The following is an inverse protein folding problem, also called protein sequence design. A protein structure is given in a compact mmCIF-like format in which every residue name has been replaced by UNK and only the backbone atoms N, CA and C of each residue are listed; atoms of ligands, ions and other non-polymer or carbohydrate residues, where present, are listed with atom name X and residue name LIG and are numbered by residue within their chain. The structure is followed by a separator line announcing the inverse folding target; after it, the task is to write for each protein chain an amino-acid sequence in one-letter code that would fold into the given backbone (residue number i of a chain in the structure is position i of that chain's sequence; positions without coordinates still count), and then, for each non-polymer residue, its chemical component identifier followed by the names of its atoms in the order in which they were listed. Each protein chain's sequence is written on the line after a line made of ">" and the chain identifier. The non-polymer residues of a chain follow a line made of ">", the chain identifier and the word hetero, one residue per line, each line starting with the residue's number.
data_IF_185710526167
#
_entry.id   IF_185710526167
#
_cell.length_a   1.000
_cell.length_b   1.000
_cell.length_c   1.000
_cell.angle_alpha   90.00
_cell.angle_beta   90.00
_cell.angle_gamma   90.00
#
_symmetry.space_group_name_H-M   'P 1'
#
loop_
_entity.id
_entity.type
_entity.pdbx_description
1 polymer ?
#
# COMPACT_ATOMS: atom_id res chain seq x y z
N UNK A 1 -5.71 -14.90 -8.71
CA UNK A 1 -4.17 -15.68 -9.32
C UNK A 1 -3.37 -15.25 -9.54
N UNK A 2 -1.67 -15.40 -9.30
CA UNK A 2 -0.77 -14.49 -9.93
C UNK A 2 -0.70 -14.42 -10.53
N UNK A 3 -0.68 -14.87 -11.40
CA UNK A 3 -0.44 -15.06 -13.11
C UNK A 3 -1.03 -14.25 -14.03
N UNK A 4 -2.42 -13.83 -13.31
CA UNK A 4 -3.45 -12.77 -14.10
C UNK A 4 -3.15 -11.26 -14.04
N UNK A 5 -2.22 -11.28 -12.75
CA UNK A 5 -1.74 -9.91 -11.87
C UNK A 5 -0.49 -9.69 -13.10
N UNK A 6 0.03 -9.94 -13.62
CA UNK A 6 1.47 -10.39 -14.41
C UNK A 6 0.76 -10.11 -15.67
N UNK A 7 0.13 -10.46 -16.18
CA UNK A 7 -0.64 -10.74 -17.55
C UNK A 7 -0.78 -9.40 -17.82
N UNK A 8 -1.49 -8.81 -17.08
CA UNK A 8 -2.27 -7.51 -16.94
C UNK A 8 -1.17 -6.28 -16.65
N UNK A 9 -0.21 -6.87 -16.34
CA UNK A 9 1.07 -5.71 -15.91
C UNK A 9 1.89 -5.48 -17.46
N UNK A 10 2.34 -6.54 -17.79
CA UNK A 10 2.74 -6.87 -19.32
C UNK A 10 2.07 -6.15 -20.04
N UNK A 11 0.58 -6.62 -20.63
CA UNK A 11 -0.24 -5.75 -21.32
C UNK A 11 0.05 -4.26 -21.18
N UNK A 12 -0.31 -3.85 -20.08
CA UNK A 12 -0.23 -2.30 -19.53
C UNK A 12 1.56 -1.73 -19.92
N UNK A 13 2.32 -2.57 -20.08
CA UNK A 13 3.74 -2.02 -20.25
C UNK A 13 3.75 -1.98 -22.03
N UNK A 14 3.04 -3.02 -22.56
CA UNK A 14 3.39 -2.90 -24.24
C UNK A 14 2.50 -1.73 -24.31
N UNK A 15 1.28 -1.71 -24.14
CA UNK A 15 0.54 -0.80 -24.44
C UNK A 15 1.23 0.89 -23.89
N UNK A 16 2.11 1.19 -23.29
CA UNK A 16 2.99 2.27 -22.76
C UNK A 16 3.99 2.37 -24.06
N UNK A 17 4.36 1.24 -24.21
CA UNK A 17 5.63 1.22 -24.90
C UNK A 17 5.39 1.85 -26.38
N UNK A 18 3.88 1.24 -27.16
CA UNK A 18 3.60 1.61 -28.18
C UNK A 18 3.06 3.00 -28.28
N UNK A 19 2.15 3.51 -26.85
CA UNK A 19 2.03 4.57 -26.79
C UNK A 19 2.84 5.63 -27.21
N UNK A 20 4.08 5.46 -26.93
CA UNK A 20 5.52 6.27 -26.50
C UNK A 20 5.95 6.24 -28.27
N UNK A 21 6.06 5.16 -28.98
CA UNK A 21 6.06 5.33 -30.22
C UNK A 21 5.47 6.15 -31.16
N UNK A 22 4.18 5.83 -31.19
CA UNK A 22 3.24 6.40 -31.59
C UNK A 22 2.85 7.75 -31.68
N UNK A 23 3.30 8.28 -30.33
CA UNK A 23 3.33 9.95 -29.76
C UNK A 23 5.12 10.65 -30.81
N UNK A 24 6.18 9.60 -30.30
CA UNK A 24 7.14 10.31 -31.62
C UNK A 24 6.90 10.23 -32.87
N UNK A 25 6.22 9.72 -33.56
CA UNK A 25 5.87 9.56 -35.12
C UNK A 25 4.55 10.93 -35.54
N UNK A 26 4.11 10.87 -33.96
CA UNK A 26 2.99 12.13 -34.48
C UNK A 26 3.33 13.20 -34.74
N UNK A 27 4.31 13.25 -33.04
CA UNK A 27 4.92 14.83 -33.07
C UNK A 27 6.27 15.48 -34.07
N UNK A 28 5.66 15.52 -35.11
CA UNK A 28 6.72 15.66 -36.08
C UNK A 28 5.98 17.26 -37.09
N UNK A 29 7.09 18.40 -36.91
CA UNK A 29 6.19 19.33 -37.73
C UNK A 29 6.19 18.98 -38.96
N UNK A 30 5.16 20.17 -39.97
CA UNK A 30 4.71 19.97 -41.10
C UNK A 30 6.26 19.76 -42.23
N UNK A 31 7.86 19.81 -41.25
CA UNK A 31 8.56 19.89 -42.45
C UNK A 31 8.97 18.43 -42.28
N UNK A 32 8.56 17.42 -41.42
CA UNK A 32 8.94 16.35 -41.37
C UNK A 32 10.38 15.29 -40.87
N UNK A 33 10.83 16.87 -40.42
CA UNK A 33 12.45 16.77 -40.18
C UNK A 33 12.74 17.30 -38.51
N UNK A 34 11.73 18.22 -38.08
CA UNK A 34 11.34 19.19 -36.88
C UNK A 34 10.76 18.28 -36.08
N UNK A 35 11.04 17.77 -34.70
CA UNK A 35 9.87 17.13 -33.75
C UNK A 35 9.81 18.53 -32.75
N UNK A 36 8.19 18.20 -32.30
CA UNK A 36 7.67 19.41 -31.43
C UNK A 36 8.54 18.94 -30.07
N UNK A 37 8.52 20.45 -29.63
CA UNK A 37 9.49 20.76 -28.66
C UNK A 37 8.73 21.47 -27.36
N UNK A 38 8.53 20.34 -26.35
CA UNK A 38 7.62 21.38 -25.33
C UNK A 38 8.58 22.29 -23.75
N UNK A 39 8.23 23.28 -23.71
CA UNK A 39 8.80 24.01 -22.73
C UNK A 39 8.29 23.50 -21.54
N UNK A 40 8.59 23.26 -20.44
CA UNK A 40 8.38 23.15 -19.30
C UNK A 40 8.70 24.63 -18.42
N UNK A 41 7.43 25.05 -17.36
CA UNK A 41 8.10 26.60 -16.90
C UNK A 41 8.64 26.01 -16.22
N UNK A 42 9.91 26.79 -15.62
CA UNK A 42 10.94 25.82 -14.44
C UNK A 42 11.97 25.18 -14.22
N UNK A 43 11.60 24.10 -15.40
CA UNK A 43 12.26 22.50 -15.73
C UNK A 43 13.31 23.08 -16.59
N UNK A 44 12.57 23.68 -18.19
CA UNK A 44 13.93 23.93 -19.00
C UNK A 44 14.82 24.78 -19.10
N UNK A 45 14.85 25.85 -17.93
CA UNK A 45 16.04 26.93 -17.66
C UNK A 45 17.08 26.02 -16.90
N UNK A 46 16.27 25.60 -15.74
CA UNK A 46 17.13 24.81 -14.45
C UNK A 46 18.57 23.67 -15.38
N UNK A 47 17.82 22.78 -16.50
CA UNK A 47 18.16 21.81 -16.82
C UNK A 47 18.98 21.83 -18.08
N UNK A 48 19.21 23.31 -18.58
CA UNK A 48 19.26 23.60 -19.86
C UNK A 48 19.25 23.34 -21.44
N UNK A 49 17.55 23.16 -21.39
CA UNK A 49 17.41 22.89 -22.55
C UNK A 49 16.47 24.08 -22.77
N UNK A 50 17.82 24.95 -23.68
CA UNK A 50 16.76 26.41 -24.29
C UNK A 50 15.73 25.83 -25.18
N UNK A 51 15.67 24.76 -26.06
CA UNK A 51 15.01 24.47 -26.92
C UNK A 51 13.51 24.56 -26.93
N UNK A 52 14.15 23.30 -25.74
CA UNK A 52 12.81 22.31 -24.49
C UNK A 52 12.99 21.37 -24.54
N UNK A 53 12.00 20.66 -24.47
CA UNK A 53 12.07 18.74 -24.54
C UNK A 53 11.80 18.14 -25.61
N UNK A 54 11.86 17.08 -25.98
CA UNK A 54 11.20 16.48 -27.00
C UNK A 54 9.97 15.69 -26.04
N UNK A 55 8.74 15.67 -26.99
CA UNK A 55 7.59 15.26 -26.39
C UNK A 55 7.31 13.97 -25.46
N UNK A 56 8.49 13.02 -26.39
CA UNK A 56 8.58 11.91 -25.41
C UNK A 56 9.32 11.91 -24.20
N UNK A 57 10.08 12.79 -24.44
CA UNK A 57 11.21 12.66 -23.00
C UNK A 57 10.51 13.26 -22.22
N UNK A 58 9.50 14.58 -22.28
CA UNK A 58 8.70 15.42 -20.88
C UNK A 58 7.28 14.14 -20.73
N UNK A 59 7.11 13.04 -21.54
CA UNK A 59 6.33 11.99 -21.09
C UNK A 59 7.18 10.95 -20.36
N UNK A 60 8.02 10.54 -20.78
CA UNK A 60 8.83 9.70 -19.60
C UNK A 60 9.26 10.20 -18.54
N UNK A 61 9.20 11.70 -18.72
CA UNK A 61 9.51 12.08 -17.06
C UNK A 61 8.57 12.59 -16.26
N UNK A 62 7.48 12.64 -17.13
CA UNK A 62 6.12 12.87 -15.80
C UNK A 62 5.94 12.05 -15.77
N UNK A 63 5.79 10.62 -16.40
CA UNK A 63 5.76 8.86 -15.56
C UNK A 63 6.45 8.54 -14.36
N UNK A 64 8.04 8.64 -14.94
CA UNK A 64 9.08 8.50 -13.55
C UNK A 64 8.55 9.33 -12.34
N UNK A 65 8.25 10.84 -12.46
CA UNK A 65 7.59 11.40 -11.24
C UNK A 65 6.62 10.97 -10.57
N UNK A 66 5.49 10.03 -11.18
CA UNK A 66 4.56 9.70 -11.04
C UNK A 66 4.69 8.46 -10.45
N UNK A 67 5.37 7.34 -10.92
CA UNK A 67 5.71 6.22 -10.26
C UNK A 67 6.91 6.25 -8.97
N UNK A 68 7.24 7.38 -9.11
CA UNK A 68 8.69 7.57 -7.72
C UNK A 68 7.22 7.79 -6.40
N UNK A 69 6.31 8.71 -6.91
CA UNK A 69 5.28 9.45 -5.64
C UNK A 69 4.48 7.81 -5.59
N UNK A 70 4.08 7.14 -6.53
CA UNK A 70 3.40 5.55 -5.83
C UNK A 70 4.15 5.42 -5.26
N UNK A 71 5.26 5.10 -5.50
CA UNK A 71 6.38 4.28 -4.67
C UNK A 71 6.31 4.86 -3.27
N UNK A 72 6.57 5.83 -2.99
CA UNK A 72 6.64 6.59 -1.66
C UNK A 72 4.92 6.13 -0.86
N UNK A 73 4.02 6.52 -1.04
CA UNK A 73 2.72 6.25 -0.74
C UNK A 73 2.36 4.80 -0.38
N UNK A 74 2.56 4.12 -1.18
CA UNK A 74 2.78 2.53 -1.36
C UNK A 74 3.94 1.84 0.00
N UNK A 75 4.73 2.67 -0.05
CA UNK A 75 5.46 2.12 1.99
C UNK A 75 5.10 2.92 2.59
N UNK A 76 5.06 4.11 2.33
CA UNK A 76 3.64 4.49 3.79
C UNK A 76 2.53 3.65 3.95
N UNK A 77 2.19 3.00 2.94
CA UNK A 77 1.06 1.98 3.36
C UNK A 77 0.98 0.37 4.03
N UNK A 78 2.51 0.32 3.14
CA UNK A 78 3.05 -1.26 3.99
C UNK A 78 3.74 -0.88 5.41
N UNK A 79 4.10 0.13 5.66
CA UNK A 79 4.21 0.51 7.38
C UNK A 79 3.51 0.45 8.13
N UNK A 80 2.41 1.07 7.40
CA UNK A 80 1.05 1.66 8.15
C UNK A 80 -0.06 0.02 8.37
N UNK A 81 -0.12 -0.49 7.43
CA UNK A 81 -0.86 -2.00 7.37
C UNK A 81 0.24 -2.98 8.87
N UNK A 82 1.51 -2.56 8.39
CA UNK A 82 2.75 -3.83 9.51
C UNK A 82 2.22 -3.48 10.96
N UNK A 83 2.22 -1.90 11.12
CA UNK A 83 1.67 -1.25 12.51
C UNK A 83 0.76 -1.78 13.26
N UNK A 84 -0.54 -2.11 12.20
CA UNK A 84 -1.78 -2.08 12.79
C UNK A 84 -1.91 -3.79 12.37
N UNK A 85 -1.14 -4.99 11.99
CA UNK A 85 -1.22 -6.36 12.38
C UNK A 85 -0.48 -6.32 13.12
N UNK A 86 0.40 -5.80 13.73
CA UNK A 86 1.13 -6.39 15.27
C UNK A 86 0.43 -5.49 16.17
N UNK A 87 -0.45 -4.69 15.87
CA UNK A 87 -1.71 -3.98 17.14
C UNK A 87 -2.38 -5.17 17.56
N UNK A 88 -3.06 -5.65 16.28
CA UNK A 88 -4.38 -6.87 16.44
C UNK A 88 -4.27 -7.88 16.91
N UNK A 89 -2.60 -8.07 16.39
CA UNK A 89 -2.08 -9.19 16.85
C UNK A 89 -1.66 -9.33 18.11
N UNK A 90 -1.03 -8.50 19.28
CA UNK A 90 -0.78 -8.06 20.47
C UNK A 90 -2.31 -8.04 21.29
N UNK A 91 -3.42 -7.64 20.52
CA UNK A 91 -4.88 -7.62 20.98
C UNK A 91 -5.02 -9.09 21.22
N UNK A 92 -4.90 -9.88 20.10
CA UNK A 92 -5.44 -11.08 20.36
C UNK A 92 -5.07 -12.23 21.09
N UNK A 93 -3.87 -11.75 21.33
CA UNK A 93 -2.97 -12.68 22.55
C UNK A 93 -3.70 -12.25 23.53
N UNK A 94 -3.57 -11.04 24.08
CA UNK A 94 -4.35 -10.48 25.51
C UNK A 94 -5.49 -10.89 25.72
N UNK A 95 -6.27 -10.86 24.83
CA UNK A 95 -7.46 -11.17 25.04
C UNK A 95 -7.76 -13.00 24.94
N UNK A 96 -6.42 -13.69 24.62
CA UNK A 96 -6.93 -15.10 24.71
C UNK A 96 -6.37 -15.44 25.48
N UNK A 97 -5.19 -14.62 26.75
CA UNK A 97 -5.03 -14.68 27.76
C UNK A 97 -5.68 -14.56 28.60
N UNK A 98 -6.35 -13.56 28.64
CA UNK A 98 -8.02 -12.93 29.34
C UNK A 98 -8.72 -14.46 29.53
N UNK A 99 -9.23 -14.73 28.13
CA UNK A 99 -9.96 -15.90 28.47
C UNK A 99 -9.52 -17.34 28.71
N UNK A 100 -8.44 -17.54 28.77
CA UNK A 100 -7.50 -18.80 29.89
C UNK A 100 -7.69 -18.53 30.94
N UNK A 101 -7.78 -16.99 31.16
CA UNK A 101 -7.40 -17.14 32.94
C UNK A 101 -8.78 -17.05 33.53
N UNK A 102 -10.27 -16.64 32.65
CA UNK A 102 -11.42 -16.77 33.14
C UNK A 102 -12.02 -18.31 32.77
N UNK A 103 -11.16 -19.02 31.72
CA UNK A 103 -11.37 -20.57 31.95
C UNK A 103 -11.25 -21.29 33.19
N UNK A 104 -9.47 -20.68 33.68
CA UNK A 104 -9.18 -20.89 35.04
C UNK A 104 -9.01 -20.57 36.00
N UNK A 105 -10.31 -19.82 36.32
CA UNK A 105 -10.82 -18.71 36.97
C UNK A 105 -11.42 -19.97 37.65
N UNK A 106 -11.22 -20.83 38.40
CA UNK A 106 -11.75 -22.15 39.27
C UNK A 106 -12.89 -20.97 40.13
N UNK A 107 -14.25 -21.74 39.89
CA UNK A 107 -14.96 -21.64 40.99
C UNK A 107 -15.31 -21.46 42.36
N UNK A 108 -13.79 -21.58 43.31
CA UNK A 108 -13.46 -21.85 44.09
C UNK A 108 -12.57 -20.53 45.16
N UNK A 109 -12.72 -19.60 44.59
CA UNK A 109 -12.87 -18.34 45.40
C UNK A 109 -14.33 -17.56 45.86
N UNK A 110 -15.22 -18.44 46.06
CA UNK A 110 -16.57 -17.80 46.17
C UNK A 110 -17.38 -18.80 46.67
N UNK A 111 -16.74 -20.02 46.96
CA UNK A 111 -18.11 -20.99 47.87
C UNK A 111 -17.51 -20.98 49.12
N UNK A 112 -17.61 -20.41 50.10
CA UNK A 112 -17.57 -20.32 51.58
C UNK A 112 -18.94 -21.79 51.86
N UNK A 113 -18.35 -23.03 51.58
CA UNK A 113 -18.74 -23.87 52.38
C UNK A 113 -19.36 -23.88 53.71
N UNK A 114 -20.53 -22.97 54.24
CA UNK A 114 -20.60 -23.36 55.48
C UNK A 114 -21.53 -24.70 55.57
N UNK A 115 -20.24 -25.25 56.72
CA UNK A 115 -21.00 -26.37 56.81
C UNK A 115 -22.24 -26.04 58.23
N UNK A 116 -23.26 -26.85 57.52
CA UNK A 116 -24.65 -26.43 58.47
C UNK A 116 -24.10 -27.29 59.73
N UNK A 117 -23.29 -27.06 60.56
CA UNK A 117 -23.14 -27.62 62.56
C UNK A 117 -24.34 -27.42 62.58
N UNK A 118 -24.85 -28.94 62.89
CA UNK A 118 -26.46 -28.80 64.06
C UNK A 118 -27.44 -28.68 63.25
N UNK A 119 -28.52 -29.73 62.80
CA UNK A 119 -29.22 -30.75 62.33
C UNK A 119 -29.08 -31.93 63.17
N UNK A 120 -29.31 -31.86 64.15
CA UNK A 120 -29.67 -33.51 65.08
C UNK A 120 -29.46 -33.70 66.34
N UNK A 121 -30.11 -32.81 66.89
CA UNK A 121 -30.12 -32.84 68.80
C UNK A 121 -31.94 -31.99 68.74
N UNK A 122 -32.87 -32.82 68.70
CA UNK A 122 -34.13 -32.69 69.39
C UNK A 122 -35.14 -33.82 68.87
N UNK A 123 -35.24 -34.86 70.05
CA UNK A 123 -36.52 -35.56 69.95
C UNK A 123 -36.31 -37.23 69.34
#
# INVERSE_FOLDING_TARGET
>A
MKLIKYILFIITLIIAVVFIQELHSINVLSDGITHVMIKIPYFTDALGFEDGLLTWQAIIFALSIGVFIGFIIALIQIISQKAEIISLKSTQRKLNDELDLLRNKSLDDDLDLIDDENIGDEL
#
